data_IF_113387544573
#
_entry.id   IF_113387544573
#
_cell.length_a   1.000
_cell.length_b   1.000
_cell.length_c   1.000
_cell.angle_alpha   90.00
_cell.angle_beta   90.00
_cell.angle_gamma   90.00
#
_symmetry.space_group_name_H-M   'P 1'
#
loop_
_entity.id
_entity.type
_entity.pdbx_description
1 polymer ?
#
# COMPACT_ATOMS: atom_id res chain seq x y z
N UNK A 1 52.99 -66.87 11.45
CA UNK A 1 52.90 -66.70 10.23
C UNK A 1 51.77 -65.28 11.13
N UNK A 2 51.86 -63.84 10.65
CA UNK A 2 50.87 -62.94 11.11
C UNK A 2 49.68 -62.91 10.26
N UNK A 3 49.08 -62.72 10.33
CA UNK A 3 47.52 -62.77 9.91
C UNK A 3 47.74 -60.64 9.42
N UNK A 4 47.50 -60.43 8.06
CA UNK A 4 47.74 -59.34 7.59
C UNK A 4 46.22 -58.44 7.54
N UNK A 5 45.17 -59.33 7.89
CA UNK A 5 43.68 -58.77 8.06
C UNK A 5 43.46 -58.33 9.45
N UNK A 6 44.21 -58.02 10.66
CA UNK A 6 44.26 -57.63 11.72
C UNK A 6 44.76 -56.19 11.70
N UNK A 7 44.93 -55.63 10.43
CA UNK A 7 45.47 -54.13 10.57
C UNK A 7 43.91 -53.90 10.12
N UNK A 8 43.04 -54.17 9.31
CA UNK A 8 42.08 -53.41 8.70
C UNK A 8 41.23 -53.46 9.61
N UNK A 9 41.02 -54.19 11.29
CA UNK A 9 40.12 -54.26 11.85
C UNK A 9 40.64 -53.05 13.12
N UNK A 10 41.15 -52.54 12.96
CA UNK A 10 41.22 -50.96 14.07
C UNK A 10 40.90 -49.89 13.29
N UNK A 11 39.76 -49.99 13.33
CA UNK A 11 38.83 -48.57 13.15
C UNK A 11 39.41 -47.48 14.06
N UNK A 12 39.76 -46.69 13.11
CA UNK A 12 40.63 -45.25 13.65
C UNK A 12 39.56 -44.61 14.55
N UNK A 13 39.57 -44.49 15.91
CA UNK A 13 38.28 -43.60 16.64
C UNK A 13 38.58 -42.04 16.13
N UNK A 14 39.36 -42.03 15.73
CA UNK A 14 39.26 -40.20 15.32
C UNK A 14 38.58 -39.88 14.29
N UNK A 15 38.73 -40.56 13.50
CA UNK A 15 37.79 -40.44 12.19
C UNK A 15 36.12 -40.31 12.77
N UNK A 16 35.08 -39.12 12.21
CA UNK A 16 33.68 -39.44 12.60
C UNK A 16 32.96 -40.85 12.33
N UNK A 17 32.45 -41.28 12.66
CA UNK A 17 31.54 -42.94 12.33
C UNK A 17 30.42 -41.78 11.17
N UNK A 18 30.07 -42.64 10.37
CA UNK A 18 29.27 -42.51 9.09
C UNK A 18 27.65 -41.87 9.76
N UNK A 19 27.45 -42.22 10.86
CA UNK A 19 26.27 -41.77 11.71
C UNK A 19 26.72 -40.31 12.26
N UNK A 20 27.73 -40.06 12.38
CA UNK A 20 28.09 -38.66 13.08
C UNK A 20 28.31 -37.78 11.96
N UNK A 21 28.72 -37.91 10.77
CA UNK A 21 28.77 -37.12 9.43
C UNK A 21 27.05 -37.45 9.21
N UNK A 22 26.53 -38.00 8.78
CA UNK A 22 24.88 -37.90 8.78
C UNK A 22 24.53 -37.20 9.66
N UNK A 23 24.64 -37.12 11.14
CA UNK A 23 24.05 -35.69 11.48
C UNK A 23 24.43 -34.29 11.70
N UNK A 24 25.99 -34.51 10.85
CA UNK A 24 26.36 -33.13 10.62
C UNK A 24 26.09 -32.61 9.51
N UNK A 25 25.38 -33.85 8.30
CA UNK A 25 24.65 -33.64 7.41
C UNK A 25 23.70 -32.82 7.43
N UNK A 26 22.55 -33.64 8.38
CA UNK A 26 21.47 -33.27 8.34
C UNK A 26 21.11 -31.89 8.99
N UNK A 27 22.24 -32.17 9.84
CA UNK A 27 22.12 -30.02 11.19
C UNK A 27 22.45 -29.28 9.67
N UNK A 28 23.72 -29.42 9.34
CA UNK A 28 24.20 -28.42 8.11
C UNK A 28 22.60 -28.02 6.91
N UNK A 29 22.46 -29.52 6.72
CA UNK A 29 21.41 -28.69 5.30
C UNK A 29 20.11 -28.79 5.82
N UNK A 30 19.68 -28.83 7.63
CA UNK A 30 18.77 -28.16 8.33
C UNK A 30 19.00 -26.44 8.59
N UNK A 31 20.10 -26.03 8.46
CA UNK A 31 20.51 -24.57 8.84
C UNK A 31 20.77 -24.17 6.91
N UNK A 32 20.85 -25.00 6.25
CA UNK A 32 20.66 -24.44 4.52
C UNK A 32 19.27 -24.07 4.31
N UNK A 33 18.37 -25.09 4.94
CA UNK A 33 17.41 -25.61 4.83
C UNK A 33 15.73 -24.15 5.55
N UNK A 34 16.50 -24.00 6.84
CA UNK A 34 15.81 -22.77 7.62
C UNK A 34 16.02 -21.56 6.62
N UNK A 35 14.19 -20.97 6.17
CA UNK A 35 14.56 -19.57 5.83
C UNK A 35 14.75 -18.53 6.35
N UNK A 36 15.97 -18.04 5.68
CA UNK A 36 16.59 -16.71 6.23
C UNK A 36 15.25 -16.05 6.64
N UNK A 37 14.29 -15.88 7.86
CA UNK A 37 13.42 -15.11 8.40
C UNK A 37 13.85 -13.50 9.08
N UNK A 38 13.82 -12.43 8.11
CA UNK A 38 14.57 -10.97 9.33
C UNK A 38 13.34 -11.08 10.31
N UNK A 39 14.02 -11.12 11.57
CA UNK A 39 13.81 -10.75 12.92
C UNK A 39 13.63 -9.21 13.27
N UNK A 40 12.75 -8.51 13.09
CA UNK A 40 12.73 -6.49 13.24
C UNK A 40 12.72 -6.82 14.80
N UNK A 41 12.93 -7.52 15.61
CA UNK A 41 13.62 -7.40 17.00
C UNK A 41 14.60 -7.38 17.37
N UNK A 42 15.57 -7.93 16.51
CA UNK A 42 17.05 -7.81 16.50
C UNK A 42 18.15 -7.47 15.87
N UNK A 43 17.34 -6.33 15.60
CA UNK A 43 18.52 -5.26 14.50
C UNK A 43 19.96 -4.91 15.52
N UNK A 44 20.65 -5.28 14.16
CA UNK A 44 22.11 -4.56 14.47
C UNK A 44 22.29 -3.14 14.66
N UNK A 45 23.45 -2.54 15.20
CA UNK A 45 23.46 -1.22 15.42
C UNK A 45 24.04 -0.68 13.91
N UNK A 46 23.47 0.64 13.67
CA UNK A 46 23.58 1.67 12.74
C UNK A 46 24.99 0.96 12.46
N UNK A 47 25.58 0.93 11.36
CA UNK A 47 27.21 1.24 10.38
C UNK A 47 27.76 -0.05 10.86
N UNK A 48 27.23 -0.92 11.79
CA UNK A 48 28.03 -2.10 12.56
C UNK A 48 28.54 -3.15 11.23
N UNK A 49 30.13 -3.57 12.09
CA UNK A 49 29.90 -4.56 10.78
C UNK A 49 29.24 -6.07 10.88
N UNK A 50 28.08 -6.02 11.91
CA UNK A 50 27.29 -7.33 11.57
C UNK A 50 26.20 -6.66 11.10
N UNK A 51 25.89 -5.19 11.09
CA UNK A 51 24.85 -4.79 9.93
C UNK A 51 25.34 -5.28 8.90
N UNK A 52 26.12 -4.84 7.89
CA UNK A 52 26.92 -4.87 7.05
C UNK A 52 26.86 -6.89 6.81
N UNK A 53 27.30 -7.72 7.00
CA UNK A 53 27.29 -9.06 6.95
C UNK A 53 25.81 -9.62 6.76
N UNK A 54 24.41 -8.95 7.64
CA UNK A 54 23.42 -9.50 7.81
C UNK A 54 22.78 -8.75 6.32
N UNK A 55 22.78 -7.41 6.28
CA UNK A 55 22.50 -7.18 4.57
C UNK A 55 23.18 -7.92 3.33
N UNK A 56 24.45 -8.04 3.33
CA UNK A 56 24.94 -9.31 2.24
C UNK A 56 24.70 -10.46 2.35
N UNK A 57 24.32 -11.28 3.89
CA UNK A 57 23.20 -12.19 3.18
C UNK A 57 21.68 -11.90 3.27
N UNK A 58 21.20 -11.31 3.46
CA UNK A 58 19.98 -10.87 3.07
C UNK A 58 19.57 -10.79 1.18
N UNK A 59 20.91 -10.31 1.08
CA UNK A 59 20.80 -9.82 -0.99
C UNK A 59 21.25 -11.30 -1.51
N UNK A 60 21.85 -12.19 -0.41
CA UNK A 60 22.23 -13.29 -0.96
C UNK A 60 20.75 -14.06 -0.75
N UNK A 61 20.23 -14.18 -0.03
CA UNK A 61 19.17 -15.00 -0.33
C UNK A 61 17.69 -14.54 -1.20
N UNK A 62 17.69 -12.75 -1.20
CA UNK A 62 16.66 -12.25 -1.81
C UNK A 62 17.11 -12.35 -3.76
N UNK A 63 18.42 -12.98 -4.03
CA UNK A 63 19.15 -13.35 -5.20
C UNK A 63 18.14 -15.18 -5.28
N UNK A 64 18.30 -15.79 -4.30
CA UNK A 64 18.27 -17.61 -4.02
C UNK A 64 16.51 -17.02 -4.24
N UNK A 65 15.65 -16.28 -3.90
CA UNK A 65 14.13 -16.15 -3.96
C UNK A 65 13.57 -15.74 -4.72
N UNK A 66 14.17 -14.74 -5.56
CA UNK A 66 14.30 -13.88 -6.94
C UNK A 66 14.03 -14.91 -7.55
N UNK A 67 15.11 -16.34 -7.72
CA UNK A 67 15.14 -17.45 -8.99
C UNK A 67 14.04 -18.18 -9.16
N UNK A 68 13.23 -18.24 -7.53
CA UNK A 68 12.01 -19.34 -7.67
C UNK A 68 10.93 -18.38 -7.91
N UNK A 69 10.71 -17.33 -7.97
CA UNK A 69 9.43 -16.07 -8.12
C UNK A 69 9.31 -16.49 -9.86
N UNK A 70 7.98 -17.07 -10.13
CA UNK A 70 7.21 -17.78 -11.49
C UNK A 70 7.91 -16.83 -12.39
N UNK A 71 8.51 -17.38 -13.43
CA UNK A 71 9.23 -16.44 -14.54
C UNK A 71 7.75 -16.21 -15.53
N UNK A 72 6.88 -14.99 -15.78
CA UNK A 72 6.30 -14.72 -16.67
C UNK A 72 7.27 -14.37 -18.12
N UNK A 73 7.85 -15.22 -19.22
CA UNK A 73 8.29 -15.21 -20.06
C UNK A 73 7.54 -13.64 -20.94
N UNK A 74 6.29 -13.47 -20.77
CA UNK A 74 5.52 -12.62 -21.60
C UNK A 74 5.96 -11.08 -21.00
N UNK A 75 6.60 -10.85 -19.51
CA UNK A 75 6.97 -9.81 -19.03
C UNK A 75 8.47 -9.19 -19.95
N UNK A 76 9.25 -9.88 -20.42
CA UNK A 76 10.39 -10.26 -21.20
C UNK A 76 10.53 -9.21 -22.36
N UNK A 77 11.20 -7.88 -22.00
CA UNK A 77 10.95 -6.80 -23.16
C UNK A 77 11.94 -7.40 -23.97
N UNK A 78 13.42 -7.42 -23.45
CA UNK A 78 14.43 -8.25 -24.45
C UNK A 78 15.35 -8.57 -23.39
N UNK A 79 16.14 -9.02 -24.15
CA UNK A 79 17.60 -9.79 -23.19
C UNK A 79 17.61 -9.37 -21.88
N UNK A 80 17.70 -8.11 -21.48
CA UNK A 80 17.90 -7.79 -19.94
C UNK A 80 17.14 -7.51 -19.37
N UNK A 81 15.98 -6.72 -20.23
CA UNK A 81 14.99 -5.62 -19.37
C UNK A 81 13.30 -6.36 -19.41
N UNK A 82 12.54 -6.03 -18.09
CA UNK A 82 11.17 -6.83 -18.35
C UNK A 82 10.58 -5.48 -18.20
N UNK A 83 9.10 -5.88 -18.57
CA UNK A 83 8.16 -5.39 -18.23
C UNK A 83 7.75 -4.63 -16.56
N UNK A 84 7.71 -3.84 -15.90
CA UNK A 84 7.08 -3.38 -15.34
C UNK A 84 6.16 -2.35 -15.27
N UNK A 85 5.33 -2.38 -13.92
CA UNK A 85 4.59 -1.70 -14.09
C UNK A 85 4.48 -0.05 -14.48
N UNK A 86 5.39 0.52 -14.49
CA UNK A 86 5.70 2.12 -14.56
C UNK A 86 6.00 1.86 -16.13
N UNK A 87 6.91 0.44 -16.87
CA UNK A 87 7.53 0.85 -18.03
C UNK A 87 5.92 0.70 -19.02
N UNK A 88 5.12 -0.22 -18.28
CA UNK A 88 4.15 -0.45 -19.17
C UNK A 88 3.38 1.10 -19.19
N UNK A 89 2.90 1.66 -18.30
CA UNK A 89 2.30 2.79 -18.15
C UNK A 89 2.77 3.53 -19.31
N UNK A 90 4.45 3.94 -19.31
CA UNK A 90 5.02 4.75 -19.97
C UNK A 90 4.82 4.21 -21.71
N UNK A 91 4.89 3.11 -21.77
CA UNK A 91 4.58 2.33 -23.35
C UNK A 91 3.20 2.40 -23.65
N UNK A 92 2.30 2.44 -23.04
CA UNK A 92 1.45 2.58 -23.63
C UNK A 92 0.73 3.89 -23.93
N UNK A 93 1.30 5.05 -23.03
CA UNK A 93 1.04 6.45 -23.39
C UNK A 93 2.26 7.18 -24.51
N UNK A 94 2.89 6.22 -24.89
CA UNK A 94 3.85 6.45 -25.85
C UNK A 94 3.21 5.70 -27.07
N UNK A 95 2.39 5.08 -26.82
CA UNK A 95 1.87 3.98 -28.13
C UNK A 95 2.55 3.01 -28.36
N UNK A 96 3.37 2.87 -27.83
CA UNK A 96 4.71 1.34 -27.66
C UNK A 96 3.93 -0.12 -27.64
N UNK A 97 2.50 0.31 -26.62
CA UNK A 97 1.76 -0.80 -26.66
C UNK A 97 0.71 -1.17 -26.57
N UNK A 98 -0.55 -1.63 -26.93
CA UNK A 98 -1.81 -1.92 -27.39
C UNK A 98 -2.55 -1.59 -26.04
N UNK A 99 -3.64 -1.21 -25.86
CA UNK A 99 -4.59 -1.01 -24.78
C UNK A 99 -4.80 -2.37 -23.93
N UNK A 100 -5.18 -3.60 -24.75
CA UNK A 100 -5.18 -4.95 -24.71
C UNK A 100 -4.01 -5.62 -24.19
N UNK A 101 -3.05 -5.39 -24.76
CA UNK A 101 -1.59 -6.17 -24.48
C UNK A 101 -1.37 -5.41 -23.02
N UNK A 102 -1.76 -3.92 -22.86
CA UNK A 102 -0.97 -3.55 -21.44
C UNK A 102 -2.12 -3.93 -20.14
N UNK A 103 -3.36 -3.87 -20.48
CA UNK A 103 -4.55 -4.62 -19.76
C UNK A 103 -4.02 -6.13 -19.17
N UNK A 104 -3.40 -6.56 -20.33
CA UNK A 104 -2.87 -8.44 -19.86
C UNK A 104 -1.74 -8.41 -19.18
N UNK A 105 -0.64 -7.34 -20.00
CA UNK A 105 0.75 -7.64 -19.10
C UNK A 105 0.92 -7.23 -17.75
N UNK A 106 -0.25 -5.70 -17.20
CA UNK A 106 -0.28 -4.94 -16.47
C UNK A 106 -0.61 -5.75 -15.12
N UNK A 107 -1.23 -7.25 -15.43
CA UNK A 107 -1.76 -7.68 -14.48
C UNK A 107 -0.08 -8.89 -13.86
N UNK A 108 0.07 -9.66 -14.85
CA UNK A 108 1.36 -10.57 -14.55
C UNK A 108 2.68 -9.58 -14.04
N UNK A 109 3.04 -8.03 -14.73
CA UNK A 109 3.87 -7.08 -14.37
C UNK A 109 3.59 -6.98 -12.41
N UNK A 110 2.37 -6.68 -11.90
CA UNK A 110 1.83 -6.28 -10.92
C UNK A 110 1.78 -7.49 -10.14
N UNK A 111 1.38 -8.95 -9.75
CA UNK A 111 1.80 -10.06 -9.85
C UNK A 111 3.29 -10.32 -9.19
N UNK A 112 4.64 -10.41 -10.45
CA UNK A 112 5.51 -10.48 -10.11
C UNK A 112 6.39 -9.21 -9.47
N UNK A 113 5.94 -7.71 -9.20
CA UNK A 113 6.39 -6.92 -8.54
C UNK A 113 5.99 -7.06 -7.05
N UNK A 114 5.04 -8.01 -6.96
CA UNK A 114 3.94 -8.01 -5.42
C UNK A 114 4.74 -9.34 -4.63
N UNK A 115 5.40 -10.37 -5.65
CA UNK A 115 6.22 -10.83 -5.29
C UNK A 115 8.12 -11.06 -4.74
N UNK A 116 8.28 -9.81 -5.60
CA UNK A 116 9.68 -9.32 -5.40
C UNK A 116 9.32 -8.79 -4.12
N UNK A 117 8.38 -7.62 -3.98
CA UNK A 117 8.28 -7.03 -2.99
C UNK A 117 8.28 -7.78 -1.67
N UNK A 118 7.29 -8.69 -1.16
CA UNK A 118 7.78 -9.29 -0.47
C UNK A 118 8.78 -10.44 -0.10
N UNK A 119 9.42 -11.08 -1.28
CA UNK A 119 10.79 -11.45 -1.02
C UNK A 119 11.70 -10.57 -0.48
N UNK A 120 11.75 -8.98 -0.75
CA UNK A 120 11.99 -8.07 -0.33
C UNK A 120 11.57 -7.68 1.41
N UNK A 121 10.54 -7.79 1.73
CA UNK A 121 10.08 -7.94 3.16
C UNK A 121 10.55 -9.32 4.45
N UNK A 122 10.18 -9.93 3.52
CA UNK A 122 10.55 -11.18 3.96
C UNK A 122 11.98 -11.43 4.49
N UNK A 123 13.43 -11.05 3.64
CA UNK A 123 14.53 -10.88 3.64
C UNK A 123 14.87 -9.66 4.93
N UNK A 124 14.01 -8.40 4.55
CA UNK A 124 14.26 -7.57 4.92
C UNK A 124 15.55 -6.62 4.50
N UNK A 125 15.81 -7.03 3.41
CA UNK A 125 16.94 -6.32 2.94
C UNK A 125 17.26 -4.60 2.68
N UNK A 126 15.86 -4.24 2.74
CA UNK A 126 15.68 -2.48 3.15
C UNK A 126 16.03 -2.20 4.33
N UNK A 127 15.59 -2.87 4.98
CA UNK A 127 15.73 -2.27 6.84
C UNK A 127 17.46 -2.67 7.02
N UNK A 128 17.89 -3.53 6.03
CA UNK A 128 19.26 -3.69 6.91
C UNK A 128 20.36 -3.12 5.94
N UNK A 129 19.80 -3.01 4.75
CA UNK A 129 20.45 -1.73 3.85
C UNK A 129 21.02 -0.74 4.77
N UNK A 130 19.76 0.15 5.33
CA UNK A 130 20.24 1.90 5.81
C UNK A 130 20.53 1.05 7.16
N UNK A 131 20.39 0.69 7.72
CA UNK A 131 21.37 -0.45 9.12
C UNK A 131 22.83 -0.25 8.45
N UNK A 132 23.25 -0.69 7.52
CA UNK A 132 24.24 -1.14 7.04
C UNK A 132 25.49 0.38 6.65
N UNK A 133 24.66 0.90 6.27
CA UNK A 133 24.96 2.01 5.31
C UNK A 133 24.66 3.26 5.89
N UNK A 134 24.06 3.46 7.41
CA UNK A 134 23.63 4.50 7.91
C UNK A 134 24.64 5.84 7.88
N UNK A 135 25.86 5.81 7.80
CA UNK A 135 26.92 6.86 7.99
C UNK A 135 26.64 7.61 6.42
N UNK A 136 26.01 7.07 5.29
CA UNK A 136 25.72 7.05 4.14
C UNK A 136 24.46 8.40 4.01
N UNK A 137 23.64 8.12 5.15
CA UNK A 137 22.49 8.61 5.58
C UNK A 137 22.22 9.27 6.36
N UNK A 138 23.29 10.47 7.28
CA UNK A 138 23.47 10.88 8.03
C UNK A 138 21.93 12.11 8.68
N UNK A 139 21.71 10.83 9.64
CA UNK A 139 20.28 11.47 10.27
C UNK A 139 20.95 13.48 10.82
N UNK A 140 20.12 14.61 10.80
CA UNK A 140 19.96 15.54 11.07
C UNK A 140 20.95 15.38 12.47
N UNK A 141 21.78 16.13 12.69
CA UNK A 141 22.11 16.19 14.06
C UNK A 141 21.49 17.06 15.00
N UNK A 142 20.56 17.98 14.41
CA UNK A 142 20.01 19.24 14.96
C UNK A 142 18.12 18.52 15.72
N UNK A 143 18.50 17.30 15.55
CA UNK A 143 17.49 16.91 16.62
C UNK A 143 17.36 17.21 18.10
N UNK A 144 17.18 18.08 18.59
CA UNK A 144 17.50 18.66 20.12
C UNK A 144 16.52 17.31 20.69
N UNK A 145 16.98 16.32 21.53
CA UNK A 145 15.96 15.52 22.08
C UNK A 145 14.46 15.95 22.91
N UNK A 146 14.32 17.38 23.32
CA UNK A 146 13.52 18.41 23.40
C UNK A 146 12.35 18.52 22.05
N UNK A 147 12.76 18.61 21.07
CA UNK A 147 12.27 18.42 19.77
C UNK A 147 11.74 17.13 19.08
N UNK A 148 11.84 15.99 19.88
CA UNK A 148 11.05 15.00 19.39
C UNK A 148 9.77 14.94 19.20
N UNK A 149 9.43 14.78 18.30
CA UNK A 149 8.11 14.54 17.75
C UNK A 149 7.60 13.61 18.59
N UNK A 150 6.41 14.31 19.42
CA UNK A 150 5.85 13.97 20.19
C UNK A 150 4.78 12.01 19.67
N UNK A 151 4.87 11.49 20.29
CA UNK A 151 4.92 9.86 19.80
C UNK A 151 3.47 10.40 19.12
N UNK A 152 3.17 9.77 17.62
CA UNK A 152 1.61 9.79 17.75
C UNK A 152 0.85 9.33 18.67
N UNK A 153 -0.50 9.50 19.05
CA UNK A 153 -1.35 9.19 19.64
C UNK A 153 -1.47 7.70 19.42
N UNK A 154 -1.50 7.58 18.44
CA UNK A 154 -2.50 6.44 17.32
C UNK A 154 -1.52 5.05 17.90
N UNK A 155 -0.17 5.47 18.35
CA UNK A 155 0.66 4.16 18.59
C UNK A 155 0.17 3.72 19.49
N UNK A 156 -0.26 4.47 20.65
CA UNK A 156 -0.28 4.37 21.93
C UNK A 156 -2.04 3.34 22.14
N UNK A 157 -2.62 3.51 21.71
CA UNK A 157 -3.99 3.49 21.43
C UNK A 157 -3.93 1.41 20.37
N UNK A 158 -2.72 2.20 19.51
CA UNK A 158 -2.48 0.25 19.01
C UNK A 158 -2.04 -0.64 19.48
N UNK A 159 -1.31 -0.21 20.47
CA UNK A 159 -0.41 -0.78 21.52
C UNK A 159 -1.73 -1.39 22.64
N UNK A 160 -2.19 -0.60 23.09
CA UNK A 160 -3.45 -0.64 23.96
C UNK A 160 -4.13 -2.13 23.39
N UNK A 161 -4.91 -1.54 22.05
CA UNK A 161 -5.62 -2.42 21.43
C UNK A 161 -5.00 -4.11 21.35
N UNK A 162 -3.47 -4.20 20.94
CA UNK A 162 -2.84 -5.60 20.66
C UNK A 162 -2.98 -6.01 22.38
N UNK A 163 -2.45 -5.42 23.35
CA UNK A 163 -2.33 -5.82 25.18
C UNK A 163 -4.07 -6.61 24.88
N UNK A 164 -4.77 -5.99 24.68
CA UNK A 164 -6.27 -6.62 25.13
C UNK A 164 -6.72 -7.62 24.40
N UNK A 165 -6.33 -7.60 23.11
CA UNK A 165 -6.66 -8.77 22.17
C UNK A 165 -5.75 -9.94 23.21
N UNK A 166 -4.12 -9.84 23.44
CA UNK A 166 -3.14 -10.94 23.70
C UNK A 166 -4.38 -11.18 25.36
N UNK A 167 -4.88 -10.23 25.80
CA UNK A 167 -5.34 -10.84 26.97
C UNK A 167 -6.38 -11.77 26.87
N UNK A 168 -7.09 -11.78 25.28
CA UNK A 168 -8.37 -12.67 25.51
C UNK A 168 -8.06 -13.66 24.98
N UNK A 169 -6.57 -13.76 24.02
CA UNK A 169 -6.00 -14.82 23.85
C UNK A 169 -5.60 -15.75 24.34
N UNK A 170 -5.27 -15.30 25.59
CA UNK A 170 -4.49 -16.00 26.85
C UNK A 170 -5.34 -16.44 27.76
N UNK A 171 -6.35 -16.07 27.43
CA UNK A 171 -7.87 -17.04 28.57
C UNK A 171 -8.11 -17.79 28.18
N UNK A 172 -8.46 -17.66 26.58
CA UNK A 172 -8.99 -18.70 25.66
C UNK A 172 -7.55 -20.01 25.62
N UNK A 173 -6.51 -19.70 25.58
CA UNK A 173 -5.71 -20.70 25.68
C UNK A 173 -5.63 -21.58 27.08
N UNK A 174 -6.13 -20.80 28.34
CA UNK A 174 -6.12 -21.17 29.83
C UNK A 174 -7.43 -22.14 29.80
N UNK A 175 -8.39 -21.62 29.14
CA UNK A 175 -9.77 -22.27 29.22
C UNK A 175 -9.72 -23.49 28.25
N UNK A 176 -9.10 -23.41 27.26
CA UNK A 176 -9.23 -25.35 26.81
C UNK A 176 -7.90 -25.65 27.37
N UNK A 177 -6.98 -25.16 27.64
CA UNK A 177 -6.18 -26.46 28.34
C UNK A 177 -6.18 -26.65 30.32
N UNK A 178 -7.10 -25.69 30.59
CA UNK A 178 -7.47 -26.21 32.07
C UNK A 178 -8.82 -26.38 32.46
N UNK A 179 -9.85 -25.93 31.72
CA UNK A 179 -10.92 -25.51 31.57
C UNK A 179 -11.67 -24.41 32.65
N UNK A 180 -12.80 -24.12 32.65
CA UNK A 180 -13.36 -23.05 33.28
C UNK A 180 -13.21 -22.69 34.12
N UNK A 181 -13.10 -24.28 35.37
CA UNK A 181 -12.52 -23.78 36.56
C UNK A 181 -11.54 -22.86 37.16
N UNK A 182 -10.47 -23.27 35.96
CA UNK A 182 -8.90 -22.85 35.88
C UNK A 182 -8.85 -21.16 35.54
N UNK A 183 -9.79 -20.87 34.83
CA UNK A 183 -9.54 -19.42 34.49
C UNK A 183 -10.73 -18.33 35.11
N UNK A 184 -11.66 -18.67 36.09
CA UNK A 184 -12.03 -18.21 36.68
C UNK A 184 -14.05 -18.46 36.35
N UNK A 185 -14.51 -17.70 35.76
CA UNK A 185 -15.57 -17.50 35.49
C UNK A 185 -15.58 -16.95 33.86
N UNK A 186 -17.16 -17.03 33.64
CA UNK A 186 -17.31 -16.43 31.81
C UNK A 186 -17.56 -14.76 32.31
N UNK A 187 -17.90 -14.36 33.50
CA UNK A 187 -17.81 -13.11 33.95
C UNK A 187 -16.04 -12.43 33.02
N UNK A 188 -15.75 -12.88 33.25
CA UNK A 188 -13.94 -12.40 32.86
C UNK A 188 -14.02 -12.54 31.49
N UNK A 189 -14.12 -13.37 30.62
CA UNK A 189 -14.41 -13.74 29.59
C UNK A 189 -15.14 -12.30 28.65
N UNK A 190 -16.08 -12.05 29.29
CA UNK A 190 -17.08 -10.92 29.07
C UNK A 190 -15.94 -9.42 29.15
N UNK A 191 -15.58 -9.41 30.61
CA UNK A 191 -15.27 -7.74 30.59
C UNK A 191 -14.05 -7.93 29.79
N UNK A 192 -13.01 -9.38 29.60
CA UNK A 192 -11.60 -8.94 28.39
C UNK A 192 -12.27 -8.88 26.77
N UNK A 193 -13.30 -9.29 26.76
CA UNK A 193 -14.32 -9.12 25.41
C UNK A 193 -15.05 -7.56 24.89
N UNK A 194 -15.09 -7.12 26.44
CA UNK A 194 -15.63 -5.69 26.35
C UNK A 194 -14.36 -4.79 26.15
N UNK A 195 -13.11 -5.07 26.86
CA UNK A 195 -11.85 -4.24 26.88
C UNK A 195 -11.22 -4.39 25.78
N UNK A 196 -11.58 -5.47 24.69
CA UNK A 196 -10.78 -5.60 23.49
C UNK A 196 -11.49 -5.06 22.42
N UNK A 197 -13.10 -5.02 22.93
CA UNK A 197 -13.33 -4.39 21.93
C UNK A 197 -13.89 -2.59 21.96
N UNK A 198 -13.89 -2.30 23.48
CA UNK A 198 -13.66 -0.99 23.34
C UNK A 198 -12.16 -0.22 22.81
N UNK A 199 -10.87 -0.91 23.25
CA UNK A 199 -9.66 -0.40 22.93
C UNK A 199 -9.61 -0.44 21.76
N UNK A 200 -10.33 -1.79 20.41
CA UNK A 200 -10.04 -1.41 18.94
C UNK A 200 -10.82 -0.56 18.61
N UNK A 201 -12.20 -0.06 19.02
CA UNK A 201 -13.18 1.38 18.90
C UNK A 201 -12.00 2.63 18.90
N UNK A 202 -11.42 2.78 20.01
CA UNK A 202 -10.45 3.94 20.30
C UNK A 202 -8.89 3.76 19.39
N UNK A 203 -8.42 3.10 18.76
CA UNK A 203 -7.69 2.68 18.20
C UNK A 203 -7.74 3.25 16.49
N UNK A 204 -9.06 2.70 16.11
CA UNK A 204 -9.92 3.01 14.68
C UNK A 204 -9.71 4.42 14.51
N UNK A 205 -10.84 4.96 15.95
CA UNK A 205 -11.14 6.51 16.00
C UNK A 205 -9.72 7.72 15.79
N UNK A 206 -9.00 6.84 16.44
CA UNK A 206 -7.74 7.92 17.15
C UNK A 206 -7.13 8.08 15.93
N UNK A 207 -7.25 9.91 15.31
CA UNK A 207 -6.82 10.38 14.00
C UNK A 207 -5.12 10.32 13.88
N UNK A 208 -4.41 9.83 12.98
CA UNK A 208 -3.22 9.89 13.52
C UNK A 208 -2.41 11.33 12.71
N UNK A 209 -1.47 12.25 13.47
CA UNK A 209 -1.00 12.80 12.95
C UNK A 209 0.47 13.35 12.35
N UNK A 210 1.15 11.87 11.83
CA UNK A 210 2.24 11.70 11.73
C UNK A 210 2.40 11.16 10.31
N UNK A 211 2.79 10.38 9.05
CA UNK A 211 3.03 9.90 8.36
C UNK A 211 2.84 8.15 8.69
N UNK A 212 4.05 8.17 9.96
CA UNK A 212 4.65 7.15 10.44
C UNK A 212 3.08 6.34 11.32
N UNK A 213 2.20 7.11 11.70
CA UNK A 213 1.15 7.03 12.32
C UNK A 213 -0.10 6.42 11.47
N UNK A 214 -0.09 7.46 10.57
CA UNK A 214 -0.97 6.83 9.53
C UNK A 214 -0.41 4.95 8.69
N UNK A 215 0.47 4.47 8.78
CA UNK A 215 0.79 3.99 8.10
C UNK A 215 0.81 2.20 9.34
N UNK A 216 1.21 2.86 10.55
CA UNK A 216 0.68 2.40 11.84
C UNK A 216 -0.56 1.76 11.64
N UNK A 217 -1.57 2.78 11.56
CA UNK A 217 -3.19 2.54 11.44
C UNK A 217 -3.58 1.46 10.34
N UNK A 218 -3.37 1.45 9.09
CA UNK A 218 -3.24 1.10 8.36
C UNK A 218 -2.98 -0.68 8.45
N UNK A 219 -1.65 -0.63 8.88
CA UNK A 219 -1.13 -2.11 9.42
C UNK A 219 -2.47 -2.58 10.86
N UNK A 220 -2.52 -1.57 11.32
CA UNK A 220 -3.62 -2.14 12.59
C UNK A 220 -5.22 -2.73 12.07
N UNK A 221 -5.35 -1.71 11.18
CA UNK A 221 -7.00 -2.23 10.27
C UNK A 221 -6.50 -3.32 9.90
N UNK A 222 -5.51 -3.51 8.89
CA UNK A 222 -5.35 -4.91 8.18
C UNK A 222 -5.26 -6.24 8.77
N UNK A 223 -4.91 -6.30 9.63
CA UNK A 223 -4.44 -7.04 11.60
C UNK A 223 -6.17 -7.12 12.13
N UNK A 224 -6.80 -6.52 12.13
CA UNK A 224 -8.30 -6.55 12.61
C UNK A 224 -9.28 -7.13 11.92
N UNK A 225 -9.05 -7.15 10.28
CA UNK A 225 -9.58 -7.17 9.04
C UNK A 225 -9.14 -8.97 9.38
N UNK A 226 -7.97 -9.24 9.12
CA UNK A 226 -7.43 -10.63 9.08
C UNK A 226 -8.89 -11.41 10.14
N UNK A 227 -8.31 -11.07 11.52
CA UNK A 227 -8.60 -11.02 13.05
C UNK A 227 -10.43 -11.61 12.74
N UNK A 228 -11.03 -10.97 12.04
CA UNK A 228 -12.49 -11.25 11.68
C UNK A 228 -12.94 -11.95 10.49
N UNK A 229 -12.39 -11.80 9.54
CA UNK A 229 -12.58 -12.74 8.44
C UNK A 229 -12.89 -14.10 8.24
N UNK A 230 -14.11 -14.26 7.95
CA UNK A 230 -14.54 -16.25 7.77
C UNK A 230 -13.08 -16.84 7.31
N UNK A 231 -13.78 -18.03 8.11
CA UNK A 231 -12.84 -19.15 7.44
C UNK A 231 -12.73 -19.24 6.09
N UNK A 232 -13.37 -19.01 5.10
CA UNK A 232 -13.67 -18.75 3.40
C UNK A 232 -12.98 -17.62 3.15
N UNK A 233 -12.16 -16.39 3.88
CA UNK A 233 -12.03 -15.71 3.78
C UNK A 233 -13.07 -14.35 2.82
N UNK A 234 -14.32 -14.14 3.26
CA UNK A 234 -15.61 -13.58 2.95
C UNK A 234 -15.75 -12.81 4.30
N UNK A 235 -15.51 -11.50 3.56
CA UNK A 235 -16.34 -10.32 4.85
C UNK A 235 -17.24 -10.65 5.77
N UNK A 236 -17.38 -9.93 6.78
CA UNK A 236 -18.55 -10.49 8.04
C UNK A 236 -19.92 -9.65 7.38
N UNK A 237 -20.81 -10.38 7.33
CA UNK A 237 -22.42 -9.80 7.02
C UNK A 237 -23.11 -8.57 8.05
N UNK A 238 -23.26 -7.34 7.75
CA UNK A 238 -23.87 -6.56 8.17
C UNK A 238 -23.24 -5.03 8.91
N UNK A 239 -23.84 -4.24 9.47
CA UNK A 239 -23.97 -2.36 8.68
C UNK A 239 -22.69 -2.29 9.86
N UNK A 240 -21.61 -2.94 10.92
CA UNK A 240 -21.12 -2.83 11.57
C UNK A 240 -19.95 -3.31 12.07
N UNK A 241 -19.54 -4.19 11.01
CA UNK A 241 -18.36 -5.14 10.59
C UNK A 241 -17.38 -3.95 11.22
N UNK A 242 -16.15 -5.13 11.52
CA UNK A 242 -14.96 -4.47 11.18
C UNK A 242 -14.27 -3.78 9.58
N UNK A 243 -14.65 -4.38 8.70
CA UNK A 243 -14.21 -3.60 7.50
C UNK A 243 -14.92 -1.53 7.52
N UNK A 244 -16.41 -2.02 8.04
CA UNK A 244 -16.59 -0.37 7.98
C UNK A 244 -16.04 0.69 8.91
N UNK A 245 -15.46 -0.02 10.11
CA UNK A 245 -14.77 0.72 10.77
C UNK A 245 -13.37 0.99 10.33
N UNK A 246 -12.73 -0.11 10.15
CA UNK A 246 -11.54 0.30 9.12
C UNK A 246 -11.46 1.20 8.19
N UNK A 247 -12.43 0.87 7.58
CA UNK A 247 -12.13 2.04 6.47
C UNK A 247 -12.83 3.35 6.42
N UNK A 248 -13.82 3.50 7.59
CA UNK A 248 -13.50 5.20 8.59
C UNK A 248 -12.75 5.70 9.01
N UNK A 249 -12.18 4.70 9.58
CA UNK A 249 -10.35 5.56 10.45
C UNK A 249 -9.38 5.51 9.26
N UNK A 250 -9.29 4.80 7.99
CA UNK A 250 -8.09 5.09 7.02
C UNK A 250 -8.95 6.37 6.37
N UNK A 251 -10.16 6.71 5.78
CA UNK A 251 -10.93 8.27 5.05
C UNK A 251 -10.08 9.48 6.36
N UNK A 252 -10.88 8.65 7.52
CA UNK A 252 -10.47 9.72 8.67
C UNK A 252 -8.88 10.45 8.55
N UNK A 253 -8.22 9.41 8.49
CA UNK A 253 -6.42 9.87 8.39
C UNK A 253 -6.25 10.30 7.67
N UNK A 254 -6.82 9.89 5.94
CA UNK A 254 -6.66 10.64 5.00
C UNK A 254 -7.14 12.31 5.28
N UNK A 255 -8.23 11.91 5.58
CA UNK A 255 -9.00 13.81 5.80
C UNK A 255 -8.11 14.56 6.61
N UNK A 256 -7.63 14.10 7.62
CA UNK A 256 -6.85 14.75 8.80
C UNK A 256 -5.19 15.32 7.82
N UNK A 257 -4.68 14.37 6.46
CA UNK A 257 -3.72 15.58 6.10
C UNK A 257 -3.96 16.50 5.50
N UNK A 258 -4.84 17.12 5.66
CA UNK A 258 -5.39 18.31 5.30
C UNK A 258 -4.21 19.96 4.95
N UNK A 259 -3.47 19.59 4.65
CA UNK A 259 -2.24 20.52 3.77
C UNK A 259 -3.24 21.38 3.25
N UNK A 260 -3.64 23.09 3.27
CA UNK A 260 -4.46 23.38 2.49
C UNK A 260 -3.83 23.53 1.19
N UNK A 261 -4.85 22.38 0.57
CA UNK A 261 -4.35 21.99 -1.43
C UNK A 261 -4.15 23.57 -1.94
N UNK A 262 -4.53 24.62 -1.53
CA UNK A 262 -4.04 26.17 -2.40
C UNK A 262 -2.59 25.92 -2.22
N UNK A 263 -2.03 25.57 -0.95
CA UNK A 263 -0.31 26.08 -1.14
C UNK A 263 0.09 25.27 -1.63
N UNK A 264 -0.12 24.05 -2.10
CA UNK A 264 0.53 22.99 -2.90
C UNK A 264 0.91 23.56 -4.33
N UNK A 265 -0.59 23.75 -4.91
CA UNK A 265 -0.86 24.08 -6.26
C UNK A 265 0.30 25.15 -7.05
N UNK A 266 0.58 26.45 -6.35
CA UNK A 266 1.08 27.31 -6.51
C UNK A 266 2.70 27.40 -7.37
N UNK A 267 3.40 25.92 -6.72
CA UNK A 267 4.47 25.62 -7.23
C UNK A 267 4.62 25.16 -8.43
N UNK A 268 3.05 24.04 -9.12
CA UNK A 268 3.20 23.32 -10.16
C UNK A 268 2.96 24.30 -11.46
N UNK A 269 3.96 24.14 -12.21
CA UNK A 269 3.73 24.53 -13.86
C UNK A 269 2.13 23.97 -14.43
N UNK A 270 1.62 24.89 -15.32
CA UNK A 270 0.56 25.29 -15.45
C UNK A 270 -0.56 23.82 -16.53
N UNK A 271 0.83 23.45 -17.33
CA UNK A 271 0.95 21.98 -17.84
C UNK A 271 0.50 20.83 -16.85
N UNK A 272 1.26 21.04 -15.43
CA UNK A 272 1.28 19.82 -14.96
C UNK A 272 -0.62 20.01 -14.02
N UNK A 273 -1.20 21.40 -13.98
CA UNK A 273 -2.25 21.45 -13.42
C UNK A 273 -3.31 20.43 -14.54
N UNK A 274 -3.33 21.01 -15.75
CA UNK A 274 -3.96 20.38 -16.79
C UNK A 274 -4.46 18.73 -17.32
N UNK A 275 -3.14 18.66 -16.25
CA UNK A 275 -2.88 16.84 -16.60
C UNK A 275 -3.65 16.34 -15.05
N UNK A 276 -3.30 17.14 -13.89
CA UNK A 276 -3.81 16.97 -13.13
C UNK A 276 -5.39 17.05 -12.99
N UNK A 277 -6.06 17.86 -13.78
CA UNK A 277 -7.07 17.76 -13.38
C UNK A 277 -8.12 17.15 -14.07
N UNK A 278 -7.27 16.41 -15.38
CA UNK A 278 -8.01 15.53 -16.04
C UNK A 278 -7.95 14.03 -15.32
N UNK A 279 -6.81 14.06 -14.59
CA UNK A 279 -6.71 13.07 -13.74
C UNK A 279 -7.91 12.51 -12.74
N UNK A 280 -8.03 13.75 -12.21
CA UNK A 280 -8.67 13.93 -10.84
C UNK A 280 -10.59 14.14 -11.75
N UNK A 281 -10.81 14.81 -12.58
CA UNK A 281 -12.28 14.53 -13.73
C UNK A 281 -12.36 13.20 -13.75
N UNK A 282 -11.28 12.82 -14.13
CA UNK A 282 -12.02 10.91 -14.49
C UNK A 282 -11.78 10.51 -13.25
N UNK A 283 -10.83 10.56 -12.31
CA UNK A 283 -11.34 9.39 -11.22
C UNK A 283 -12.52 10.03 -10.64
N UNK A 284 -12.89 11.27 -9.79
CA UNK A 284 -14.13 11.62 -9.53
C UNK A 284 -15.36 10.58 -10.17
N UNK A 285 -15.46 10.46 -11.44
CA UNK A 285 -16.61 10.05 -12.22
C UNK A 285 -16.47 8.70 -12.07
N UNK A 286 -15.10 8.24 -12.06
CA UNK A 286 -15.31 6.81 -12.08
C UNK A 286 -15.60 5.98 -10.47
N UNK A 287 -15.23 6.82 -9.48
CA UNK A 287 -15.99 7.05 -7.66
C UNK A 287 -17.57 7.12 -8.07
N UNK A 288 -17.78 8.18 -8.54
CA UNK A 288 -19.17 8.29 -8.36
C UNK A 288 -19.88 7.02 -8.94
N UNK A 289 -19.46 6.80 -10.30
CA UNK A 289 -20.13 5.77 -11.56
C UNK A 289 -20.02 4.32 -10.20
N UNK A 290 -19.00 4.22 -9.72
CA UNK A 290 -18.79 2.71 -8.94
C UNK A 290 -19.52 3.07 -7.33
N UNK A 291 -20.04 3.90 -7.20
CA UNK A 291 -20.98 3.79 -5.90
C UNK A 291 -21.99 3.33 -6.60
N UNK A 292 -22.72 3.36 -7.69
CA UNK A 292 -23.91 2.76 -8.20
C UNK A 292 -24.15 1.56 -8.51
N UNK A 293 -22.93 0.78 -8.48
CA UNK A 293 -22.31 -0.79 -8.20
C UNK A 293 -24.04 -1.71 -7.15
N UNK A 294 -24.36 -2.37 -7.44
CA UNK A 294 -25.16 -3.17 -6.62
C UNK A 294 -24.89 -3.66 -5.92
N UNK A 295 -23.47 -4.19 -5.60
CA UNK A 295 -22.57 -4.75 -4.47
C UNK A 295 -21.85 -4.28 -3.05
N UNK A 296 -22.28 -2.67 -3.81
CA UNK A 296 -21.17 -1.31 -2.72
C UNK A 296 -22.48 -1.58 -1.11
N UNK A 297 -23.37 -2.35 -1.04
CA UNK A 297 -24.13 -2.32 0.30
C UNK A 297 -25.10 -1.52 0.23
N UNK A 298 -26.19 -0.94 1.18
CA UNK A 298 -27.45 -0.30 1.17
C UNK A 298 -27.11 1.35 1.43
N UNK A 299 -27.45 2.60 2.15
CA UNK A 299 -27.60 3.61 1.52
C UNK A 299 -27.09 3.74 3.34
N UNK A 300 -27.15 2.89 4.16
CA UNK A 300 -26.45 3.23 5.42
C UNK A 300 -25.08 4.05 5.52
N UNK A 301 -25.01 5.16 5.81
CA UNK A 301 -23.89 6.07 6.49
C UNK A 301 -22.46 5.47 6.29
N UNK A 302 -21.83 4.13 6.71
CA UNK A 302 -21.31 3.55 6.66
C UNK A 302 -20.99 2.40 5.66
N UNK A 303 -21.60 2.19 4.39
CA UNK A 303 -21.80 1.06 3.49
C UNK A 303 -20.61 1.72 2.56
N UNK A 304 -20.06 0.56 1.90
CA UNK A 304 -19.33 0.52 1.15
C UNK A 304 -19.69 1.90 -0.66
N UNK A 305 -21.04 1.77 -0.55
CA UNK A 305 -21.14 2.94 -1.30
C UNK A 305 -21.20 4.37 -0.63
N UNK A 306 -21.47 4.70 0.41
CA UNK A 306 -20.46 5.81 1.23
C UNK A 306 -19.41 6.13 1.19
N UNK A 307 -18.41 5.39 1.21
CA UNK A 307 -17.14 5.52 1.33
C UNK A 307 -16.43 5.52 -0.25
N UNK A 308 -17.35 5.39 -0.96
CA UNK A 308 -16.72 5.23 -2.72
C UNK A 308 -17.35 6.40 -3.53
N UNK A 309 -18.71 6.88 -2.48
CA UNK A 309 -19.05 8.13 -2.95
C UNK A 309 -18.07 9.56 -2.41
N UNK A 310 -17.84 9.21 -1.23
CA UNK A 310 -17.16 10.56 -0.15
C UNK A 310 -15.97 10.73 -0.76
N UNK A 311 -15.14 9.51 -1.21
CA UNK A 311 -13.90 9.46 -2.18
C UNK A 311 -14.21 10.14 -3.37
N UNK A 312 -15.18 9.96 -4.12
CA UNK A 312 -15.61 10.87 -5.37
C UNK A 312 -15.80 12.28 -4.93
N UNK A 313 -16.42 12.61 -3.96
CA UNK A 313 -16.34 13.82 -3.64
C UNK A 313 -15.14 14.46 -3.28
N UNK A 314 -14.57 13.79 -2.82
CA UNK A 314 -12.43 14.18 -2.28
C UNK A 314 -12.13 14.60 -3.23
N UNK A 315 -11.77 13.59 -4.26
CA UNK A 315 -11.65 14.13 -5.55
C UNK A 315 -12.17 14.84 -6.69
N UNK A 316 -13.62 15.17 -6.32
CA UNK A 316 -14.40 16.03 -6.89
C UNK A 316 -13.60 17.55 -6.22
N UNK A 317 -13.06 17.45 -4.66
CA UNK A 317 -12.46 18.28 -4.50
C UNK A 317 -11.50 19.28 -4.77
N UNK A 318 -10.85 18.32 -4.95
CA UNK A 318 -9.04 18.82 -5.12
C UNK A 318 -9.30 18.97 -7.05
N UNK A 319 -9.97 18.50 -7.88
CA UNK A 319 -10.60 18.99 -8.84
C UNK A 319 -10.85 20.34 -8.52
N UNK A 320 -11.82 20.74 -7.94
CA UNK A 320 -12.13 21.85 -8.01
C UNK A 320 -11.11 23.22 -7.06
N UNK A 321 -10.14 22.90 -6.46
CA UNK A 321 -8.92 23.51 -6.58
C UNK A 321 -7.81 23.96 -7.27
N UNK A 322 -7.91 22.73 -8.01
CA UNK A 322 -6.75 22.58 -9.27
C UNK A 322 -7.32 23.65 -10.36
N UNK A 323 -8.76 23.79 -10.49
CA UNK A 323 -9.26 24.81 -11.42
C UNK A 323 -9.36 26.03 -10.87
N UNK A 324 -9.67 26.21 -9.87
CA UNK A 324 -9.63 27.34 -9.01
C UNK A 324 -8.05 27.93 -9.18
N UNK A 325 -6.73 27.01 -9.54
CA UNK A 325 -5.70 27.48 -9.28
C UNK A 325 -5.35 27.86 -10.72
N UNK A 326 -5.85 27.35 -11.71
CA UNK A 326 -6.16 27.28 -12.99
C UNK A 326 -6.76 28.69 -13.41
N UNK A 327 -7.52 28.83 -12.80
CA UNK A 327 -8.22 30.52 -13.16
C UNK A 327 -7.63 31.70 -12.90
N UNK A 328 -6.65 31.35 -11.70
CA UNK A 328 -5.87 32.36 -11.24
C UNK A 328 -4.44 32.85 -12.20
N UNK A 329 -4.18 32.01 -13.06
CA UNK A 329 -3.18 32.29 -13.44
C UNK A 329 -2.84 32.73 -15.08
N UNK A 330 -2.10 33.86 -15.48
CA UNK A 330 -1.83 33.89 -16.54
C UNK A 330 -1.17 33.03 -17.56
N UNK A 331 -1.91 33.06 -18.86
CA UNK A 331 -1.21 31.38 -19.57
C UNK A 331 0.20 32.15 -20.63
N UNK A 332 0.87 31.30 -20.32
CA UNK A 332 1.80 31.80 -20.86
C UNK A 332 1.64 32.12 -22.60
N UNK A 333 1.14 31.49 -23.34
CA UNK A 333 0.70 31.10 -24.70
C UNK A 333 -0.44 30.93 -25.62
N UNK A 334 -1.03 31.03 -26.30
CA UNK A 334 -2.17 30.75 -27.24
C UNK A 334 -2.75 28.93 -26.78
N UNK A 335 -2.07 28.32 -26.53
CA UNK A 335 -2.47 26.69 -26.11
C UNK A 335 -2.41 26.62 -24.56
N UNK A 336 -1.62 27.02 -23.77
CA UNK A 336 -1.80 27.50 -22.68
C UNK A 336 -3.59 27.92 -22.34
N UNK A 337 -3.68 29.24 -22.91
CA UNK A 337 -4.58 30.04 -22.73
C UNK A 337 -6.34 29.07 -23.26
N UNK A 338 -5.82 28.39 -24.40
CA UNK A 338 -7.20 27.28 -24.58
C UNK A 338 -7.13 26.30 -23.86
N UNK A 339 -6.39 25.43 -23.32
CA UNK A 339 -6.44 24.45 -22.54
C UNK A 339 -7.02 25.07 -21.11
N UNK A 340 -6.86 26.42 -20.81
CA UNK A 340 -7.17 27.33 -19.67
C UNK A 340 -8.80 27.09 -19.73
N UNK A 341 -9.00 27.75 -20.90
CA UNK A 341 -10.54 27.94 -21.08
C UNK A 341 -11.11 27.31 -21.26
N UNK A 342 -11.00 25.52 -21.71
CA UNK A 342 -11.24 24.36 -21.79
C UNK A 342 -11.81 23.75 -20.35
N UNK A 343 -10.98 23.83 -19.49
CA UNK A 343 -11.12 23.81 -17.79
C UNK A 343 -12.06 24.69 -17.18
N UNK A 344 -11.89 26.18 -17.21
CA UNK A 344 -12.91 27.00 -16.89
C UNK A 344 -14.47 26.50 -17.46
N UNK A 345 -14.71 26.43 -18.18
CA UNK A 345 -15.68 26.12 -18.98
C UNK A 345 -16.92 24.59 -18.86
N UNK A 346 -15.20 23.59 -18.71
CA UNK A 346 -15.95 22.15 -18.09
C UNK A 346 -16.06 22.49 -16.81
N UNK A 347 -16.04 23.12 -15.82
CA UNK A 347 -15.79 23.14 -14.31
C UNK A 347 -17.74 24.23 -14.51
N UNK A 348 -17.28 24.82 -15.05
CA UNK A 348 -19.04 25.93 -15.39
C UNK A 348 -20.05 24.98 -15.89
N UNK A 349 -20.00 24.48 -16.52
CA UNK A 349 -20.59 23.12 -17.30
C UNK A 349 -21.54 22.16 -16.36
N UNK A 350 -20.59 21.65 -15.32
CA UNK A 350 -20.58 20.38 -14.34
C UNK A 350 -21.53 21.35 -13.28
N UNK A 351 -21.32 22.69 -13.05
CA UNK A 351 -21.78 23.64 -11.86
C UNK A 351 -23.45 24.23 -12.58
N UNK A 352 -23.66 23.68 -13.72
CA UNK A 352 -24.84 24.69 -14.30
C UNK A 352 -24.85 26.12 -14.48
N UNK A 353 -23.57 26.36 -14.87
CA UNK A 353 -23.03 27.85 -14.88
C UNK A 353 -23.07 28.18 -16.64
N UNK A 354 -24.54 28.05 -17.33
CA UNK A 354 -24.49 28.13 -18.83
C UNK A 354 -23.97 29.57 -19.24
N UNK A 355 -24.07 30.56 -18.41
CA UNK A 355 -24.09 31.57 -18.63
C UNK A 355 -22.25 32.19 -18.81
N UNK A 356 -21.73 31.68 -17.51
CA UNK A 356 -20.31 31.92 -17.66
C UNK A 356 -19.76 31.04 -18.46
N UNK A 357 -19.96 29.42 -18.85
CA UNK A 357 -19.71 28.49 -19.65
C UNK A 357 -19.89 29.66 -21.45
N UNK A 358 -20.89 30.47 -21.81
CA UNK A 358 -20.77 31.12 -23.21
C UNK A 358 -19.74 32.24 -22.71
N UNK A 359 -19.28 33.15 -21.57
CA UNK A 359 -18.69 34.09 -21.87
C UNK A 359 -17.11 33.20 -21.90
N UNK A 360 -16.93 32.54 -21.34
CA UNK A 360 -15.46 31.70 -21.20
C UNK A 360 -15.35 31.21 -22.93
N UNK A 361 -15.80 30.91 -23.52
CA UNK A 361 -16.22 29.89 -24.85
C UNK A 361 -16.30 31.17 -25.54
N UNK A 362 -16.85 32.50 -25.75
CA UNK A 362 -16.50 33.94 -26.76
C UNK A 362 -14.83 34.28 -26.54
N UNK A 363 -14.28 34.04 -25.38
CA UNK A 363 -13.04 34.41 -24.99
C UNK A 363 -11.72 33.19 -25.57
N UNK A 364 -12.21 32.14 -26.15
CA UNK A 364 -11.36 31.36 -26.29
C UNK A 364 -11.28 30.53 -27.65
N UNK A 365 -10.82 31.39 -28.87
CA UNK A 365 -11.57 31.20 -29.97
C UNK A 365 -11.15 29.69 -30.90
N UNK A 366 -9.88 28.98 -30.10
CA UNK A 366 -9.49 28.00 -31.07
C UNK A 366 -10.69 26.88 -30.14
N UNK A 367 -11.56 27.06 -29.39
CA UNK A 367 -12.17 25.86 -28.79
C UNK A 367 -13.53 25.77 -29.25
N UNK A 368 -13.83 26.95 -29.09
CA UNK A 368 -15.07 27.07 -30.14
C UNK A 368 -15.04 26.60 -31.53
N UNK A 369 -14.14 26.36 -32.24
CA UNK A 369 -14.40 26.04 -33.27
C UNK A 369 -13.62 24.06 -33.39
N UNK A 370 -13.17 23.73 -32.47
CA UNK A 370 -12.68 22.24 -31.71
C UNK A 370 -13.73 21.36 -31.40
N UNK A 371 -14.64 22.55 -30.44
CA UNK A 371 -16.33 21.78 -29.95
C UNK A 371 -17.11 21.80 -31.33
N UNK A 372 -17.40 22.79 -31.82
CA UNK A 372 -17.94 22.46 -32.94
C UNK A 372 -17.61 21.35 -33.57
N UNK A 373 -16.03 21.48 -34.23
CA UNK A 373 -15.95 19.90 -34.67
C UNK A 373 -15.87 18.41 -34.43
N UNK A 374 -16.15 18.41 -32.68
CA UNK A 374 -16.12 17.18 -32.57
C UNK A 374 -17.81 16.59 -32.16
N UNK A 375 -18.40 17.76 -32.05
CA UNK A 375 -19.62 17.36 -31.83
C UNK A 375 -20.50 17.15 -33.67
N UNK A 376 -19.46 17.97 -34.45
CA UNK A 376 -20.64 17.46 -35.77
C UNK A 376 -20.04 16.03 -36.47
N UNK A 377 -18.43 15.89 -36.17
CA UNK A 377 -17.75 14.58 -35.95
C UNK A 377 -19.31 13.19 -35.16
N UNK A 378 -19.62 13.49 -34.02
CA UNK A 378 -20.11 12.73 -33.10
C UNK A 378 -21.80 12.07 -33.94
N UNK A 379 -22.22 13.37 -34.61
CA UNK A 379 -23.47 13.90 -34.89
C UNK A 379 -23.66 12.82 -36.39
N UNK A 380 -22.39 12.61 -36.84
CA UNK A 380 -22.09 12.48 -38.61
C UNK A 380 -22.17 10.69 -38.29
N UNK A 381 -21.25 10.22 -37.01
CA UNK A 381 -21.40 9.20 -36.75
C UNK A 381 -22.35 8.08 -36.17
N UNK A 382 -23.20 9.22 -35.94
CA UNK A 382 -24.50 8.46 -35.29
C UNK A 382 -25.51 8.39 -36.70
N UNK A 383 -25.32 9.01 -37.80
CA UNK A 383 -26.47 9.01 -38.94
C UNK A 383 -25.78 8.01 -39.66
N UNK A 384 -24.84 7.61 -39.91
CA UNK A 384 -24.29 6.06 -40.69
C UNK A 384 -23.69 5.17 -40.03
#
# INVERSE_FOLDING_TARGET
>A
MRNPLSRLARRDDTKPSLRQHAVALKSKAARVMRPYAFDPTKLPAPGSDEAKAKFYAACTETDRLHRGVPNHPELKRDALTWWTRDSLTAALEAGEVLPAEFARLWLLAADREHRLLAVAVTTGVGALHALAFADDYPLPADTNANDMPQADPVFAAIREARAAHAAVEAWNDAYEAKGLEAVGSLAREEELTERQSRTCEVALATTPTTPEGRRALVTFADWQIELHERSDGSPQDGAHTIFDRAYSALAHAIRAERAEPARVFAAVPLDALFALADLYDGAARHFHVGAFWPETGDDSEHSGKNLVVNEGDRLSAMFDAIVEEIAKREPANEIEADQQGEWLMRKALAGGDWEKAAVIATKTPANVQRAFARSEAARLKARG
#
